data_IF_350982192609
#
_entry.id   IF_350982192609
#
_cell.length_a   1.000
_cell.length_b   1.000
_cell.length_c   1.000
_cell.angle_alpha   90.00
_cell.angle_beta   90.00
_cell.angle_gamma   90.00
#
_symmetry.space_group_name_H-M   'P 1'
#
loop_
_entity.id
_entity.type
_entity.pdbx_description
1 polymer ?
#
# COMPACT_ATOMS: atom_id res chain seq x y z
N UNK A 1 -16.70 12.61 -8.62
CA UNK A 1 -16.18 11.59 -8.92
C UNK A 1 -15.11 11.31 -8.41
N UNK A 2 -15.32 9.80 -7.86
CA UNK A 2 -14.39 9.14 -7.52
C UNK A 2 -14.06 7.53 -7.98
N UNK A 3 -13.69 7.75 -8.73
CA UNK A 3 -12.79 6.45 -9.34
C UNK A 3 -12.34 5.83 -8.61
N UNK A 4 -13.06 4.94 -7.99
CA UNK A 4 -12.57 3.60 -7.21
C UNK A 4 -11.82 2.24 -8.16
N UNK A 5 -10.45 2.67 -7.83
CA UNK A 5 -9.17 2.06 -8.92
C UNK A 5 -8.78 0.77 -7.68
N UNK A 6 -9.15 0.21 -7.02
CA UNK A 6 -8.80 -0.05 -5.31
C UNK A 6 -8.60 -1.75 -5.87
N UNK A 7 -9.62 -2.17 -6.99
CA UNK A 7 -9.44 -3.71 -7.46
C UNK A 7 -8.16 -4.17 -8.24
N UNK A 8 -6.95 -3.58 -8.61
CA UNK A 8 -6.40 -3.86 -9.18
C UNK A 8 -4.84 -3.49 -8.72
N UNK A 9 -4.57 -3.06 -7.08
CA UNK A 9 -3.55 -3.19 -6.40
C UNK A 9 -2.77 -4.48 -5.91
N UNK A 10 -1.38 -4.72 -6.39
CA UNK A 10 -0.30 -5.40 -6.77
C UNK A 10 1.05 -5.11 -6.01
N UNK A 11 1.07 -6.30 -5.43
CA UNK A 11 2.58 -5.85 -4.52
C UNK A 11 3.85 -5.62 -4.88
N UNK A 12 3.52 -5.38 -6.66
CA UNK A 12 4.71 -5.06 -7.36
C UNK A 12 4.73 -3.28 -7.41
N UNK A 13 3.77 -2.71 -7.31
CA UNK A 13 2.96 -1.40 -7.06
C UNK A 13 4.09 -0.60 -5.99
N UNK A 14 4.54 -0.07 -6.61
CA UNK A 14 5.05 1.26 -5.34
C UNK A 14 4.00 1.28 -3.93
N UNK A 15 4.53 2.16 -3.01
CA UNK A 15 3.64 2.74 -2.14
C UNK A 15 3.42 3.82 -2.80
N UNK A 16 3.73 4.73 -3.63
CA UNK A 16 3.73 5.87 -4.11
C UNK A 16 2.42 5.75 -5.27
N UNK A 17 2.47 4.70 -5.61
CA UNK A 17 1.39 4.09 -6.62
C UNK A 17 0.20 3.67 -6.55
N UNK A 18 0.34 2.95 -5.46
CA UNK A 18 -1.23 3.06 -4.66
C UNK A 18 -1.68 3.70 -3.88
N UNK A 19 -0.55 4.77 -3.24
CA UNK A 19 -1.15 6.43 -2.30
C UNK A 19 -1.79 6.69 -3.80
N UNK A 20 -1.22 7.30 -4.51
CA UNK A 20 -1.62 7.93 -5.93
C UNK A 20 -3.06 7.53 -6.24
N UNK A 21 -3.52 6.58 -6.63
CA UNK A 21 -5.11 5.69 -6.95
C UNK A 21 -5.74 5.56 -6.06
N UNK A 22 -4.79 5.22 -4.36
CA UNK A 22 -5.99 4.85 -3.45
C UNK A 22 -5.71 5.44 -2.24
N UNK A 23 -6.13 6.94 -2.01
CA UNK A 23 -4.93 7.84 -1.19
C UNK A 23 -5.80 7.24 0.76
N UNK A 24 -6.44 6.68 0.69
CA UNK A 24 -6.97 5.80 2.09
C UNK A 24 -6.03 5.21 2.33
N UNK A 25 -5.19 4.19 1.49
CA UNK A 25 -4.05 3.24 1.70
C UNK A 25 -2.77 3.99 2.39
N UNK A 26 -3.04 4.89 2.46
CA UNK A 26 -1.55 6.01 3.17
C UNK A 26 -1.89 5.82 4.21
N UNK A 27 -3.53 5.97 5.11
CA UNK A 27 -3.93 5.99 6.12
C UNK A 27 -3.54 4.27 6.55
N UNK A 28 -3.65 3.17 6.37
CA UNK A 28 -3.34 2.21 6.58
C UNK A 28 -2.35 1.95 6.69
N UNK A 29 -1.14 2.22 5.52
CA UNK A 29 0.18 2.22 5.17
C UNK A 29 0.85 2.85 7.15
N UNK A 30 0.32 4.07 6.95
CA UNK A 30 1.09 4.95 8.53
C UNK A 30 0.35 4.47 9.73
N UNK A 31 -0.56 3.37 9.81
CA UNK A 31 -1.18 2.59 10.60
C UNK A 31 -0.11 1.63 10.78
N UNK A 32 0.46 0.86 10.26
CA UNK A 32 1.62 -0.31 10.23
C UNK A 32 3.09 0.05 9.98
N UNK A 33 3.18 1.56 10.35
CA UNK A 33 4.20 2.49 10.17
C UNK A 33 5.15 2.55 9.34
N UNK A 34 4.77 2.60 8.18
CA UNK A 34 5.51 2.49 7.00
C UNK A 34 5.49 4.07 6.38
N UNK A 35 6.28 5.05 6.75
CA UNK A 35 6.37 6.08 6.77
C UNK A 35 6.86 6.03 5.40
N UNK A 36 6.46 7.48 4.58
CA UNK A 36 6.67 7.29 3.26
C UNK A 36 8.05 8.01 2.79
N UNK A 37 8.95 8.25 3.97
CA UNK A 37 10.30 8.81 4.15
C UNK A 37 11.29 7.66 3.38
N UNK A 38 10.63 6.45 3.59
CA UNK A 38 11.50 5.42 3.18
C UNK A 38 11.16 4.38 1.62
N UNK A 39 10.02 4.37 1.77
CA UNK A 39 9.09 3.52 1.27
C UNK A 39 8.64 3.58 -0.21
N UNK A 40 8.42 5.12 -0.15
CA UNK A 40 7.41 5.66 -1.55
C UNK A 40 8.08 5.15 -2.83
N UNK A 41 9.82 4.38 -3.12
CA UNK A 41 10.00 4.74 -4.32
C UNK A 41 10.00 2.60 -3.86
N UNK A 42 9.92 1.78 -3.14
CA UNK A 42 9.68 0.22 -2.39
C UNK A 42 8.56 -0.13 -2.92
N UNK A 43 8.50 -1.35 -3.34
CA UNK A 43 7.03 -2.06 -3.55
C UNK A 43 6.61 -2.78 -2.01
N UNK A 44 4.83 -2.75 -2.28
CA UNK A 44 4.44 -3.19 -1.44
C UNK A 44 5.09 -4.39 -0.87
N UNK A 45 5.35 -5.34 -1.37
CA UNK A 45 6.16 -6.64 -1.03
C UNK A 45 7.06 -6.00 -0.54
N UNK A 46 8.61 -5.52 -1.11
CA UNK A 46 9.95 -5.21 0.18
C UNK A 46 9.74 -4.44 0.74
N UNK A 47 8.87 -3.72 0.97
CA UNK A 47 8.63 -2.79 2.54
C UNK A 47 7.76 -4.05 3.62
N UNK A 48 6.64 -5.07 2.85
CA UNK A 48 6.22 -5.96 3.88
C UNK A 48 7.22 -6.79 4.46
N UNK A 49 8.22 -7.44 3.47
CA UNK A 49 9.23 -8.13 3.54
C UNK A 49 10.27 -7.48 4.79
N UNK A 50 10.75 -6.22 4.55
CA UNK A 50 11.78 -5.44 5.48
C UNK A 50 11.13 -5.38 6.82
N UNK A 51 9.86 -5.00 7.10
CA UNK A 51 9.24 -5.00 8.28
C UNK A 51 8.60 -5.54 8.60
N UNK A 52 8.85 -6.96 8.00
CA UNK A 52 7.91 -8.53 8.69
C UNK A 52 6.38 -8.31 8.84
N UNK A 53 5.87 -7.35 7.55
CA UNK A 53 4.05 -7.27 7.83
C UNK A 53 3.64 -8.28 6.68
N UNK A 54 2.52 -8.34 6.96
CA UNK A 54 1.92 -9.43 6.09
C UNK A 54 1.21 -8.96 5.39
N UNK A 55 1.81 -9.13 3.64
CA UNK A 55 1.62 -8.46 2.74
C UNK A 55 0.32 -8.94 2.55
N UNK A 56 0.13 -9.97 2.22
CA UNK A 56 -1.50 -10.60 2.00
C UNK A 56 -2.15 -9.90 2.81
N UNK A 57 -2.28 -9.53 4.26
CA UNK A 57 -2.85 -9.10 5.13
C UNK A 57 -3.18 -8.04 4.38
N UNK A 58 -2.47 -6.90 4.41
CA UNK A 58 -2.05 -5.25 3.64
C UNK A 58 -2.82 -5.41 2.47
N UNK A 59 -2.69 -6.30 1.27
CA UNK A 59 -3.31 -6.34 0.26
C UNK A 59 -4.85 -6.29 -0.08
N UNK A 60 -5.35 -7.31 1.22
CA UNK A 60 -6.72 -7.66 1.30
C UNK A 60 -7.54 -6.32 1.90
N UNK A 61 -6.98 -5.82 3.05
CA UNK A 61 -7.37 -4.19 3.64
C UNK A 61 -7.10 -3.36 2.58
N UNK A 62 -6.23 -3.26 1.18
CA UNK A 62 -5.98 -2.26 0.54
C UNK A 62 -7.12 -2.48 -0.65
N UNK A 63 -7.41 -4.00 -1.07
CA UNK A 63 -8.77 -4.13 -2.22
C UNK A 63 -10.05 -3.99 -1.40
N UNK A 64 -9.93 -3.92 -0.52
CA UNK A 64 -11.61 -3.60 0.77
C UNK A 64 -11.69 -2.42 0.77
N UNK A 65 -10.90 -1.30 0.79
CA UNK A 65 -11.59 0.01 0.65
C UNK A 65 -11.89 0.50 -0.64
#
# INVERSE_FOLDING_TARGET
MTGSTAAAITPEMTLNEITLAVPAALEVFNRYGLDSCCGGAKTLALVCERHALDLDTLLKELRAL
#
